data_IF_107864514137
#
_entry.id   IF_107864514137
#
_cell.length_a   1.000
_cell.length_b   1.000
_cell.length_c   1.000
_cell.angle_alpha   90.00
_cell.angle_beta   90.00
_cell.angle_gamma   90.00
#
_symmetry.space_group_name_H-M   'P 1'
#
loop_
_entity.id
_entity.type
_entity.pdbx_description
1 polymer ?
#
# COMPACT_ATOMS: atom_id res chain seq x y z
N UNK A 1 8.13 28.50 -20.75
CA UNK A 1 9.13 27.23 -20.10
C UNK A 1 8.60 26.18 -19.95
N UNK A 2 8.32 24.98 -21.15
CA UNK A 2 8.34 23.78 -20.98
C UNK A 2 8.57 23.32 -19.56
N UNK A 3 7.83 22.70 -18.50
CA UNK A 3 8.31 21.97 -17.26
C UNK A 3 8.07 20.43 -17.61
N UNK A 4 9.19 19.91 -18.55
CA UNK A 4 9.35 18.77 -18.60
C UNK A 4 9.04 17.75 -17.88
N UNK A 5 8.09 17.41 -16.78
CA UNK A 5 8.22 16.38 -15.98
C UNK A 5 9.15 14.87 -16.48
N UNK A 6 9.91 14.73 -16.01
CA UNK A 6 10.84 13.37 -16.31
C UNK A 6 10.12 12.53 -16.50
N UNK A 7 10.53 11.31 -17.41
CA UNK A 7 9.91 10.70 -17.31
C UNK A 7 10.19 9.47 -16.26
N UNK A 8 9.57 9.43 -15.58
CA UNK A 8 10.09 8.11 -14.77
C UNK A 8 9.31 6.94 -14.68
N UNK A 9 9.99 5.82 -15.25
CA UNK A 9 9.60 4.34 -15.31
C UNK A 9 8.76 4.24 -13.87
N UNK A 10 7.95 2.82 -13.98
CA UNK A 10 7.34 2.64 -12.39
C UNK A 10 8.54 1.34 -11.96
N UNK A 11 8.44 1.20 -10.77
CA UNK A 11 9.50 0.13 -10.29
C UNK A 11 8.53 -1.02 -10.66
N UNK A 12 9.79 -2.71 -10.29
CA UNK A 12 9.49 -3.52 -10.73
C UNK A 12 7.55 -3.70 -9.79
N UNK A 13 7.30 -4.67 -10.18
CA UNK A 13 6.01 -4.97 -9.48
C UNK A 13 5.97 -5.77 -8.69
N UNK A 14 6.93 -6.68 -8.35
CA UNK A 14 7.00 -7.91 -7.97
C UNK A 14 8.16 -7.33 -6.48
N UNK A 15 8.86 -6.29 -6.42
CA UNK A 15 9.60 -5.82 -5.77
C UNK A 15 8.55 -5.07 -5.05
N UNK A 16 7.53 -4.38 -5.58
CA UNK A 16 6.75 -3.23 -5.11
C UNK A 16 5.53 -4.50 -3.95
N UNK A 17 5.58 -5.33 -4.54
CA UNK A 17 4.14 -6.10 -3.95
C UNK A 17 4.83 -6.50 -2.60
N UNK A 18 6.09 -7.43 -2.35
CA UNK A 18 6.97 -7.68 -1.29
C UNK A 18 6.73 -6.30 -0.41
N UNK A 19 7.12 -5.40 -0.75
CA UNK A 19 7.38 -3.90 -0.15
C UNK A 19 5.90 -3.25 0.83
N UNK A 20 4.96 -3.22 -0.08
CA UNK A 20 3.77 -2.97 0.42
C UNK A 20 3.25 -4.33 1.64
N UNK A 21 3.40 -5.43 1.33
CA UNK A 21 3.59 -6.88 2.54
C UNK A 21 4.16 -6.29 3.65
N UNK A 22 5.03 -5.80 3.63
CA UNK A 22 6.69 -5.03 4.73
C UNK A 22 5.78 -4.25 5.27
N UNK A 23 5.31 -2.95 4.82
CA UNK A 23 5.17 -1.62 5.39
C UNK A 23 3.49 -1.56 5.77
N UNK A 24 2.80 -2.89 5.28
CA UNK A 24 1.04 -3.32 5.98
C UNK A 24 1.71 -4.50 7.49
N UNK A 25 2.58 -4.50 7.42
CA UNK A 25 2.76 -5.75 8.28
C UNK A 25 3.90 -4.89 9.92
N UNK A 26 4.62 -4.22 9.41
CA UNK A 26 4.81 -2.63 9.83
C UNK A 26 4.16 -1.79 10.83
N UNK A 27 3.01 -1.46 10.06
CA UNK A 27 1.96 -0.83 10.20
C UNK A 27 0.70 -1.92 11.30
N UNK A 28 0.88 -2.96 11.15
CA UNK A 28 0.18 -4.27 12.38
C UNK A 28 -1.18 -4.34 11.32
N UNK A 29 -0.71 -4.37 10.00
CA UNK A 29 -1.90 -5.08 9.14
C UNK A 29 -1.51 -6.06 8.30
N UNK A 30 -2.14 -7.31 8.50
CA UNK A 30 -1.58 -8.58 7.40
C UNK A 30 -2.77 -8.31 6.30
N UNK A 31 -2.05 -8.52 5.00
CA UNK A 31 -2.50 -8.52 3.92
C UNK A 31 -3.24 -9.90 3.19
N UNK A 32 -2.28 -10.60 3.96
CA UNK A 32 -2.74 -12.00 3.48
C UNK A 32 -3.97 -12.62 4.28
N UNK A 33 -3.99 -12.10 5.67
CA UNK A 33 -5.45 -12.40 6.09
C UNK A 33 -6.63 -11.93 6.09
N UNK A 34 -6.24 -10.34 5.49
CA UNK A 34 -7.31 -9.71 4.90
C UNK A 34 -7.72 -10.11 3.58
N UNK A 35 -6.69 -10.38 2.58
CA UNK A 35 -7.05 -11.59 1.32
C UNK A 35 -8.37 -12.50 1.93
N UNK A 36 -7.49 -13.54 2.75
CA UNK A 36 -7.84 -14.61 3.03
C UNK A 36 -9.48 -14.57 3.72
N UNK A 37 -9.68 -13.35 3.99
CA UNK A 37 -10.69 -13.21 5.25
C UNK A 37 -12.01 -12.73 4.08
N UNK A 38 -11.12 -12.13 2.78
CA UNK A 38 -11.93 -11.34 1.69
C UNK A 38 -12.20 -9.93 2.01
N UNK A 39 -11.24 -9.17 3.13
CA UNK A 39 -12.07 -7.91 3.79
C UNK A 39 -10.88 -7.27 2.78
N UNK A 40 -10.07 -7.81 1.43
CA UNK A 40 -9.15 -6.95 0.95
C UNK A 40 -9.41 -7.51 -0.40
N UNK A 41 -9.71 -7.61 -1.57
CA UNK A 41 -9.96 -8.16 -3.10
C UNK A 41 -8.63 -8.29 -3.67
N UNK A 42 -8.11 -9.45 -4.84
CA UNK A 42 -6.99 -9.02 -5.44
C UNK A 42 -7.25 -7.93 -5.86
N UNK A 43 -7.83 -7.15 -6.56
CA UNK A 43 -8.16 -5.92 -7.50
C UNK A 43 -7.37 -4.73 -6.77
N UNK A 44 -8.06 -4.67 -5.08
CA UNK A 44 -7.54 -3.76 -4.37
C UNK A 44 -6.44 -4.05 -4.05
N UNK A 45 -5.94 -5.06 -3.84
CA UNK A 45 -3.96 -5.28 -3.42
C UNK A 45 -3.26 -5.04 -4.73
N UNK A 46 -4.14 -5.37 -5.79
CA UNK A 46 -3.19 -5.22 -7.31
C UNK A 46 -3.30 -3.09 -7.07
N UNK A 47 -4.05 -2.72 -6.79
CA UNK A 47 -4.25 -1.29 -6.33
C UNK A 47 -3.27 -0.98 -5.55
N UNK A 48 -2.93 -1.25 -4.67
CA UNK A 48 -2.46 -1.02 -3.46
C UNK A 48 -1.02 -0.81 -4.02
N UNK A 49 -0.27 -2.02 -4.86
CA UNK A 49 0.70 -2.26 -5.96
C UNK A 49 1.12 -1.10 -6.26
N UNK A 50 0.11 -0.91 -7.65
CA UNK A 50 0.35 -0.02 -8.19
C UNK A 50 0.33 1.79 -7.72
N UNK A 51 -0.25 2.26 -6.51
CA UNK A 51 -0.28 2.97 -5.91
C UNK A 51 1.48 3.29 -5.66
N UNK A 52 1.53 2.31 -4.87
CA UNK A 52 3.23 2.41 -4.08
C UNK A 52 3.82 2.68 -4.81
N UNK A 53 4.34 1.77 -6.45
CA UNK A 53 5.16 2.15 -7.57
C UNK A 53 5.07 3.51 -7.88
N UNK A 54 3.99 4.55 -7.86
CA UNK A 54 3.90 6.15 -8.21
C UNK A 54 4.43 7.05 -6.97
N UNK A 55 4.67 5.88 -5.53
CA UNK A 55 5.45 6.70 -4.74
C UNK A 55 6.54 7.89 -4.84
N UNK A 56 6.63 8.92 -4.49
CA UNK A 56 8.25 9.36 -4.53
C UNK A 56 9.04 9.49 -3.09
N UNK A 57 8.13 8.64 -2.67
CA UNK A 57 8.95 8.70 -1.05
C UNK A 57 9.71 7.46 -0.82
N UNK A 58 10.13 6.87 -1.84
CA UNK A 58 11.07 5.68 -2.01
C UNK A 58 12.33 5.69 -1.09
N UNK A 59 13.09 6.36 -1.12
CA UNK A 59 14.30 6.67 0.03
C UNK A 59 13.76 6.49 1.62
N UNK A 60 12.80 7.06 1.82
CA UNK A 60 12.20 7.34 3.50
C UNK A 60 11.38 5.89 4.15
N UNK A 61 11.25 5.34 2.48
CA UNK A 61 10.77 3.96 2.64
C UNK A 61 11.26 3.08 3.29
N UNK A 62 12.48 2.85 2.36
CA UNK A 62 13.68 1.81 2.90
C UNK A 62 13.92 2.22 4.28
N UNK A 63 14.85 3.47 5.01
CA UNK A 63 15.40 3.74 6.04
C UNK A 63 14.04 3.51 6.96
N UNK A 64 12.78 3.79 6.97
CA UNK A 64 11.37 3.35 7.70
C UNK A 64 11.62 1.67 7.79
N UNK A 65 11.79 0.90 6.71
CA UNK A 65 11.53 -0.52 6.96
C UNK A 65 13.07 -0.95 7.48
N UNK A 66 14.01 -0.33 6.97
CA UNK A 66 14.85 -0.65 8.11
C UNK A 66 15.39 -0.92 9.90
N UNK A 67 14.22 -0.85 10.50
CA UNK A 67 13.95 -0.29 11.66
C UNK A 67 13.20 -1.73 12.26
N UNK A 68 13.78 -2.22 13.62
CA UNK A 68 12.99 -3.21 13.78
C UNK A 68 11.81 -3.48 13.56
N UNK A 69 11.62 -5.05 13.43
CA UNK A 69 10.07 -5.38 12.98
C UNK A 69 9.32 -5.94 14.55
N UNK A 70 9.66 -5.59 15.60
CA UNK A 70 8.93 -5.94 16.75
C UNK A 70 8.06 -4.65 17.69
N UNK A 71 7.90 -3.44 16.62
CA UNK A 71 7.33 -2.17 16.86
C UNK A 71 6.57 -2.37 16.16
N UNK A 72 5.43 -2.11 16.34
CA UNK A 72 4.24 -1.39 15.27
C UNK A 72 4.35 -0.18 15.33
N UNK A 73 4.32 0.23 14.62
CA UNK A 73 4.39 1.86 13.94
C UNK A 73 3.79 2.51 12.94
N UNK A 74 3.13 3.43 13.12
CA UNK A 74 1.90 4.21 12.07
C UNK A 74 2.85 4.22 10.70
N UNK A 75 1.61 3.91 9.97
CA UNK A 75 2.54 4.28 8.68
C UNK A 75 3.24 5.49 7.80
N UNK A 76 3.77 6.17 7.73
CA UNK A 76 4.54 7.39 7.51
C UNK A 76 3.10 8.08 6.35
N UNK A 77 2.77 9.39 7.01
CA UNK A 77 2.10 10.28 6.45
C UNK A 77 2.39 10.06 5.12
N UNK A 78 3.29 10.16 4.07
CA UNK A 78 3.98 10.35 2.70
C UNK A 78 3.86 8.74 2.12
N UNK A 79 3.06 7.88 2.96
CA UNK A 79 2.71 6.62 2.28
C UNK A 79 1.51 6.70 1.80
N UNK A 80 1.15 6.22 0.70
CA UNK A 80 0.10 6.38 -0.54
C UNK A 80 -0.73 5.08 -0.04
N UNK A 81 -0.37 4.04 0.96
CA UNK A 81 -1.34 3.17 0.93
C UNK A 81 -1.68 3.43 2.77
N UNK A 82 -1.08 4.44 3.47
CA UNK A 82 -1.07 4.33 5.30
C UNK A 82 -2.89 4.36 5.37
N UNK A 83 -3.55 5.16 4.36
CA UNK A 83 -4.95 5.32 4.77
C UNK A 83 -5.56 3.57 4.91
N UNK A 84 -5.38 2.88 3.27
CA UNK A 84 -5.93 1.13 3.07
C UNK A 84 -5.14 1.01 4.17
N UNK A 85 -4.22 0.70 5.15
CA UNK A 85 -3.69 -0.42 6.04
C UNK A 85 -4.29 -0.13 7.72
N UNK A 86 -4.83 1.73 7.82
CA UNK A 86 -5.76 1.92 8.71
C UNK A 86 -7.38 1.24 8.89
N UNK A 87 -7.57 1.40 7.59
CA UNK A 87 -8.93 0.74 7.26
C UNK A 87 -8.65 -1.14 7.45
N UNK A 88 -8.12 -1.86 6.83
CA UNK A 88 -8.09 -3.38 7.27
C UNK A 88 -7.69 -3.39 8.55
N UNK A 89 -6.57 -2.44 9.29
CA UNK A 89 -6.14 -2.85 10.71
C UNK A 89 -7.89 -2.29 11.67
N UNK A 90 -8.66 -1.39 11.23
CA UNK A 90 -10.01 -1.46 12.11
C UNK A 90 -11.21 -2.44 11.97
N UNK A 91 -10.80 -3.44 10.94
CA UNK A 91 -11.67 -4.80 10.46
C UNK A 91 -12.98 -4.08 9.34
N UNK A 92 -13.57 -4.96 9.39
CA UNK A 92 -14.96 -4.46 8.61
C UNK A 92 -15.54 -3.60 9.14
N UNK A 93 -15.25 -2.55 8.62
CA UNK A 93 -16.12 -1.15 8.60
C UNK A 93 -16.13 -0.40 7.57
N UNK A 94 -16.63 -1.45 6.65
CA UNK A 94 -17.62 -0.54 5.25
C UNK A 94 -16.66 0.31 4.58
N UNK A 95 -15.05 -0.26 3.41
CA UNK A 95 -14.90 0.38 2.77
C UNK A 95 -15.58 -0.36 1.06
N UNK A 96 -16.90 1.06 1.45
CA UNK A 96 -17.71 0.52 0.33
C UNK A 96 -17.55 2.00 -0.61
N UNK A 97 -16.21 1.38 -1.97
CA UNK A 97 -16.45 2.36 -3.10
C UNK A 97 -15.56 1.37 -3.98
N UNK A 98 -16.73 0.43 -4.96
CA UNK A 98 -17.20 0.91 -5.96
C UNK A 98 -18.42 -0.13 -6.91
N UNK A 99 -19.47 0.52 -6.99
CA UNK A 99 -20.26 0.16 -7.63
C UNK A 99 -19.58 0.34 -9.33
N UNK A 100 -18.89 -0.87 -9.82
CA UNK A 100 -18.88 -0.72 -11.30
C UNK A 100 -19.28 -2.02 -12.75
N UNK A 101 -20.64 -1.69 -12.22
CA UNK A 101 -20.89 -1.64 -13.87
C UNK A 101 -21.68 -2.65 -14.16
N UNK A 102 -22.40 -3.83 -13.39
CA UNK A 102 -23.24 -5.00 -15.16
C UNK A 102 -23.50 -3.99 -16.65
N UNK A 103 -22.93 -4.78 -17.12
CA UNK A 103 -23.22 -4.42 -18.48
C UNK A 103 -23.00 -6.21 -19.39
#
# INVERSE_FOLDING_TARGET
MLDATPFRPLGDETEHYWLVQRMARASGTDLVEASDTGALTQAEWAGMVHRCRTCAWADGCQRWLSQPVDALREAPADCLNRDWFAALQAGPGMASGTEKNRR
#
